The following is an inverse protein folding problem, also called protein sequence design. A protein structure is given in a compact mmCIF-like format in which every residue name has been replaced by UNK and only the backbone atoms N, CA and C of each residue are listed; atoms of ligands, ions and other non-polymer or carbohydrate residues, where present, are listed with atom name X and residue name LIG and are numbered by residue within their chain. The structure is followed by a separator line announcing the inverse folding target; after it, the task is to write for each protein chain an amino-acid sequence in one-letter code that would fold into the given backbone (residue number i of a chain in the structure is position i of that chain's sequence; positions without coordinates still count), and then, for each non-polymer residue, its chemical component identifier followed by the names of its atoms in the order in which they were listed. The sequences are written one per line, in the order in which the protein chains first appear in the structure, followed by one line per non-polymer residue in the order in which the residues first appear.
data_IF_880701690359
#
_entry.id   IF_880701690359
#
_cell.length_a   1.000
_cell.length_b   1.000
_cell.length_c   1.000
_cell.angle_alpha   90.00
_cell.angle_beta   90.00
_cell.angle_gamma   90.00
#
_symmetry.space_group_name_H-M   'P 1'
#
loop_
_entity.id
_entity.type
_entity.pdbx_description
1 polymer ?
#
# COMPACT_ATOMS: atom_id res chain seq x y z
N UNK A 1 -24.10 -26.00 -7.89
CA UNK A 1 -23.78 -24.72 -8.19
C UNK A 1 -21.93 -24.44 -7.73
N UNK A 2 -21.60 -24.55 -5.88
CA UNK A 2 -20.93 -24.72 -5.47
C UNK A 2 -19.02 -25.25 -6.15
N UNK A 3 -19.29 -26.42 -6.40
CA UNK A 3 -17.88 -26.89 -6.86
C UNK A 3 -17.47 -25.78 -8.38
N UNK A 4 -18.00 -25.64 -9.20
CA UNK A 4 -17.53 -24.48 -10.50
C UNK A 4 -16.96 -23.51 -9.40
N UNK A 5 -17.75 -22.60 -8.61
CA UNK A 5 -17.45 -21.83 -7.48
C UNK A 5 -15.68 -21.92 -6.91
N UNK A 6 -15.85 -22.67 -6.52
CA UNK A 6 -14.58 -23.14 -5.63
C UNK A 6 -13.25 -23.63 -6.64
N UNK A 7 -13.48 -24.36 -8.06
CA UNK A 7 -12.34 -23.98 -8.74
C UNK A 7 -12.16 -23.13 -9.44
N UNK A 8 -12.68 -21.85 -9.46
CA UNK A 8 -12.98 -20.71 -9.91
C UNK A 8 -11.99 -20.07 -8.95
N UNK A 9 -12.33 -19.90 -7.89
CA UNK A 9 -11.61 -19.01 -6.96
C UNK A 9 -10.19 -19.84 -6.64
N UNK A 10 -10.17 -20.82 -6.48
CA UNK A 10 -8.70 -21.71 -6.75
C UNK A 10 -7.71 -21.36 -7.77
N UNK A 11 -8.19 -21.49 -9.10
CA UNK A 11 -7.36 -20.34 -9.96
C UNK A 11 -7.15 -19.37 -9.97
N UNK A 12 -8.25 -18.33 -9.65
CA UNK A 12 -7.94 -16.96 -9.41
C UNK A 12 -7.15 -16.91 -8.36
N UNK A 13 -7.16 -17.40 -7.30
CA UNK A 13 -6.06 -17.30 -6.13
C UNK A 13 -4.62 -17.57 -6.48
N UNK A 14 -4.64 -18.83 -7.32
CA UNK A 14 -3.18 -19.75 -8.03
C UNK A 14 -2.25 -18.57 -8.84
N UNK A 15 -3.17 -17.67 -9.71
CA UNK A 15 -2.95 -16.60 -10.72
C UNK A 15 -2.76 -15.28 -10.21
N UNK A 16 -2.79 -15.08 -8.69
CA UNK A 16 -2.97 -13.44 -7.88
C UNK A 16 -3.96 -12.80 -8.66
N UNK A 17 -5.36 -13.14 -9.30
CA UNK A 17 -6.52 -12.27 -10.00
C UNK A 17 -7.58 -12.09 -8.73
N UNK A 18 -8.31 -11.32 -8.66
CA UNK A 18 -9.50 -10.84 -8.38
C UNK A 18 -10.25 -10.47 -9.53
N UNK A 19 -11.64 -10.99 -9.11
CA UNK A 19 -12.91 -10.67 -9.79
C UNK A 19 -13.43 -9.26 -9.91
N UNK A 20 -13.77 -8.13 -10.63
CA UNK A 20 -14.72 -7.11 -10.36
C UNK A 20 -15.92 -7.26 -10.96
N UNK A 21 -17.11 -7.02 -10.21
CA UNK A 21 -18.45 -7.41 -10.58
C UNK A 21 -18.84 -7.28 -12.06
N UNK A 22 -17.91 -7.00 -13.09
CA UNK A 22 -18.33 -6.90 -14.25
C UNK A 22 -17.61 -7.77 -14.95
N UNK A 23 -16.97 -9.06 -14.83
CA UNK A 23 -15.98 -9.99 -15.62
C UNK A 23 -14.53 -9.49 -15.78
N UNK A 24 -14.06 -8.38 -15.36
CA UNK A 24 -13.24 -7.96 -15.66
C UNK A 24 -11.76 -8.32 -14.11
N UNK A 25 -11.08 -8.84 -14.65
CA UNK A 25 -10.16 -9.73 -13.94
C UNK A 25 -8.58 -8.58 -13.36
N UNK A 26 -8.39 -8.38 -12.14
CA UNK A 26 -7.37 -7.38 -11.82
C UNK A 26 -6.45 -8.27 -11.13
N UNK A 27 -4.77 -7.93 -11.55
CA UNK A 27 -4.26 -8.26 -10.35
C UNK A 27 -4.43 -8.16 -9.23
N UNK A 28 -4.51 -9.08 -8.26
CA UNK A 28 -4.33 -9.41 -6.75
C UNK A 28 -3.49 -8.58 -6.43
N UNK A 29 -3.67 -7.17 -5.90
CA UNK A 29 -2.07 -6.51 -5.23
C UNK A 29 -2.07 -7.61 -3.87
N UNK A 30 -0.20 -7.80 -4.56
CA UNK A 30 0.13 -9.54 -4.04
C UNK A 30 0.20 -9.32 -3.07
N UNK A 31 0.42 -8.74 -2.21
CA UNK A 31 0.60 -8.33 -0.25
C UNK A 31 -0.56 -7.84 -0.13
N UNK A 32 -0.69 -8.28 1.30
CA UNK A 32 -1.74 -7.72 2.11
C UNK A 32 -0.86 -6.50 2.99
N UNK A 33 -1.28 -5.55 1.97
CA UNK A 33 -0.39 -3.88 2.20
C UNK A 33 -0.42 -3.77 3.61
N UNK A 34 0.50 -3.69 4.06
CA UNK A 34 1.32 -3.26 5.35
C UNK A 34 -0.27 -2.61 6.05
N UNK A 35 -0.76 -3.29 7.61
CA UNK A 35 -1.41 -2.82 8.00
C UNK A 35 -1.62 -1.63 8.57
N UNK A 36 -0.19 -1.26 8.69
CA UNK A 36 0.61 0.22 9.06
C UNK A 36 0.63 1.50 8.31
N UNK A 37 0.58 0.91 6.93
CA UNK A 37 0.38 2.05 6.06
C UNK A 37 -1.30 2.26 5.77
N UNK A 38 -0.99 3.60 5.73
CA UNK A 38 -2.57 4.38 4.93
C UNK A 38 -2.39 4.52 3.30
N UNK A 39 -3.65 4.50 3.00
CA UNK A 39 -3.78 4.67 1.51
C UNK A 39 -2.95 6.04 1.21
N UNK A 40 -2.81 6.86 1.93
CA UNK A 40 -1.87 8.25 1.33
C UNK A 40 -0.60 7.78 0.99
N UNK A 41 -0.32 6.78 2.00
CA UNK A 41 1.74 6.39 2.10
C UNK A 41 1.56 5.44 0.63
N UNK A 42 0.79 4.41 0.59
CA UNK A 42 0.75 3.49 -0.78
C UNK A 42 0.83 4.26 -1.87
N UNK A 43 -0.21 5.38 -2.08
CA UNK A 43 -0.48 5.93 -3.01
C UNK A 43 1.14 6.79 -3.71
N UNK A 44 1.81 7.41 -2.16
CA UNK A 44 2.72 8.02 -2.48
C UNK A 44 4.12 7.23 -2.99
N UNK A 45 4.26 6.13 -2.87
CA UNK A 45 4.85 4.89 -2.76
C UNK A 45 4.91 4.43 -4.39
N UNK A 46 3.84 3.86 -4.60
CA UNK A 46 3.43 3.23 -6.81
C UNK A 46 3.60 4.76 -7.29
N UNK A 47 3.22 6.51 -6.70
CA UNK A 47 3.75 7.98 -7.34
C UNK A 47 5.54 7.34 -7.44
N UNK A 48 5.95 7.14 -6.53
CA UNK A 48 7.60 7.81 -6.66
C UNK A 48 8.65 6.65 -6.63
N UNK A 49 8.25 5.64 -6.54
CA UNK A 49 8.95 4.15 -7.18
C UNK A 49 9.80 4.15 -5.87
N UNK A 50 9.66 4.76 -4.83
CA UNK A 50 10.44 4.43 -3.56
C UNK A 50 9.54 3.98 -2.39
N UNK A 51 10.15 3.57 -1.29
CA UNK A 51 9.29 2.89 -0.16
C UNK A 51 9.18 4.39 0.84
N UNK A 52 7.88 4.61 1.56
CA UNK A 52 7.30 5.72 2.06
C UNK A 52 8.65 5.27 3.74
N UNK A 53 9.19 4.17 4.00
CA UNK A 53 10.10 3.73 5.26
C UNK A 53 11.26 4.40 5.09
N UNK A 54 11.80 4.71 3.64
CA UNK A 54 13.67 5.12 3.69
C UNK A 54 12.93 6.38 3.40
N UNK A 55 12.29 7.02 2.68
CA UNK A 55 12.05 8.13 3.10
C UNK A 55 11.93 9.20 4.12
N UNK A 56 11.23 7.90 5.01
CA UNK A 56 10.64 8.81 6.18
C UNK A 56 11.84 8.26 7.29
N UNK A 57 12.58 7.67 7.25
CA UNK A 57 13.97 7.21 7.95
C UNK A 57 15.22 7.94 7.41
N UNK A 58 15.45 8.58 6.13
CA UNK A 58 16.66 9.13 5.94
C UNK A 58 16.20 10.88 6.06
N UNK A 59 14.98 11.60 5.78
CA UNK A 59 14.90 13.14 6.05
C UNK A 59 14.90 13.39 6.92
N UNK A 60 14.92 14.41 7.03
CA UNK A 60 13.79 15.46 8.53
C UNK A 60 12.41 15.47 8.20
N UNK A 61 11.66 15.66 9.34
CA UNK A 61 9.86 16.13 9.16
C UNK A 61 9.92 17.20 8.08
N UNK A 62 10.95 18.49 8.59
CA UNK A 62 10.23 19.69 7.42
C UNK A 62 11.25 19.19 6.27
N UNK A 63 11.92 18.41 5.95
CA UNK A 63 12.28 17.78 4.34
C UNK A 63 11.47 17.11 3.66
N UNK A 64 10.90 16.20 4.27
CA UNK A 64 9.55 15.61 3.84
C UNK A 64 8.51 16.06 3.75
N UNK A 65 8.45 16.72 4.60
CA UNK A 65 6.64 17.33 4.41
C UNK A 65 6.78 18.22 3.27
N UNK A 66 8.24 19.00 3.27
CA UNK A 66 8.51 19.95 2.18
C UNK A 66 7.93 19.25 0.44
N UNK A 67 9.31 18.02 0.71
CA UNK A 67 8.83 17.14 -0.58
C UNK A 67 7.73 16.87 -1.50
N UNK A 68 6.89 16.18 -0.11
CA UNK A 68 5.92 15.38 -0.79
C UNK A 68 4.15 16.41 -0.31
N UNK A 69 4.41 17.72 -0.20
CA UNK A 69 3.80 18.73 -0.23
C UNK A 69 2.23 18.44 1.28
N UNK A 70 3.00 18.62 2.51
CA UNK A 70 2.42 17.86 3.24
C UNK A 70 2.67 18.49 4.62
N UNK A 71 1.67 18.27 5.75
CA UNK A 71 1.87 19.06 7.10
C UNK A 71 2.86 18.14 7.40
N UNK A 72 3.89 18.87 8.51
CA UNK A 72 5.34 18.08 9.00
C UNK A 72 4.01 16.85 10.41
N UNK A 73 3.17 17.73 10.79
CA UNK A 73 2.46 17.06 11.63
C UNK A 73 1.34 15.40 11.30
N UNK A 74 1.41 15.45 9.55
CA UNK A 74 1.20 13.88 9.07
C UNK A 74 2.31 12.92 8.99
N UNK A 75 3.53 13.56 8.73
CA UNK A 75 4.89 12.98 8.56
C UNK A 75 5.45 12.28 10.14
N UNK A 76 5.37 13.06 11.33
CA UNK A 76 5.37 12.77 12.19
C UNK A 76 4.85 11.19 12.91
N UNK A 77 3.42 11.42 12.48
CA UNK A 77 2.25 10.47 12.85
C UNK A 77 2.75 9.01 11.99
N UNK A 78 3.06 9.72 10.80
CA UNK A 78 3.50 8.15 9.57
C UNK A 78 4.06 7.94 10.13
N UNK A 79 5.66 8.70 11.06
CA UNK A 79 6.63 7.39 11.59
C UNK A 79 6.18 6.85 13.05
N UNK A 80 5.13 7.66 13.75
CA UNK A 80 5.06 6.64 14.90
C UNK A 80 4.28 5.58 14.69
N UNK A 81 3.21 5.32 13.21
CA UNK A 81 2.51 4.83 12.71
C UNK A 81 3.23 3.05 12.31
N UNK A 82 4.41 3.65 11.55
CA UNK A 82 5.18 2.59 10.90
C UNK A 82 6.87 2.08 12.24
N UNK A 83 6.29 2.62 13.43
CA UNK A 83 7.71 2.50 14.53
C UNK A 83 8.74 2.91 14.19
N UNK A 84 9.18 3.74 12.89
CA UNK A 84 9.99 4.85 13.39
C UNK A 84 10.64 5.99 14.18
N UNK A 85 10.53 5.21 15.42
CA UNK A 85 11.51 6.35 16.07
C UNK A 85 12.47 6.30 15.94
N UNK A 86 13.35 7.52 15.67
CA UNK A 86 14.58 8.08 15.96
C UNK A 86 14.66 8.69 16.91
#
# INVERSE_FOLDING_TARGET
VQYKERIRRKVLKDRGLIRTGQGHLELASTEPGDPNKTLAMRLIEDRLGVMIEELLAEGSLKEVAALLGIKESTVSKWRLRLGLRI
#
